data_IF_377569510260
#
_entry.id   IF_377569510260
#
_cell.length_a   1.000
_cell.length_b   1.000
_cell.length_c   1.000
_cell.angle_alpha   90.00
_cell.angle_beta   90.00
_cell.angle_gamma   90.00
#
_symmetry.space_group_name_H-M   'P 1'
#
loop_
_entity.id
_entity.type
_entity.pdbx_description
1 polymer ?
#
# COMPACT_ATOMS: atom_id res chain seq x y z
N UNK A 1 -10.04 9.86 28.12
CA UNK A 1 -9.83 10.23 26.19
C UNK A 1 -8.83 10.04 26.07
N UNK A 2 -8.27 9.59 25.19
CA UNK A 2 -6.85 9.26 24.35
C UNK A 2 -5.90 10.98 23.97
N UNK A 3 -4.80 10.75 24.65
CA UNK A 3 -4.04 12.21 24.43
C UNK A 3 -3.45 12.19 22.74
N UNK A 4 -4.17 11.77 22.00
CA UNK A 4 -3.69 12.30 20.54
C UNK A 4 -4.31 12.79 20.12
N UNK A 5 -4.32 13.12 18.25
CA UNK A 5 -5.28 13.77 17.50
C UNK A 5 -6.30 14.22 17.94
N UNK A 6 -6.89 15.69 18.35
CA UNK A 6 -8.27 15.36 18.27
C UNK A 6 -9.30 14.97 16.59
N UNK A 7 -10.16 14.60 16.88
CA UNK A 7 -11.35 13.95 15.99
C UNK A 7 -10.47 12.80 15.26
N UNK A 8 -9.52 12.09 15.40
CA UNK A 8 -8.59 11.56 14.90
C UNK A 8 -9.71 10.02 14.96
N UNK A 9 -9.94 9.93 13.91
CA UNK A 9 -10.68 8.53 12.95
C UNK A 9 -10.47 7.33 12.67
N UNK A 10 -9.18 7.37 11.94
CA UNK A 10 -8.74 6.12 11.77
C UNK A 10 -7.55 6.59 10.25
N UNK A 11 -7.05 6.07 9.34
CA UNK A 11 -6.06 6.42 8.28
C UNK A 11 -7.35 6.16 7.16
N UNK A 12 -6.93 7.04 6.36
CA UNK A 12 -7.48 7.49 5.02
C UNK A 12 -7.31 7.11 3.83
N UNK A 13 -5.59 7.14 3.34
CA UNK A 13 -4.84 6.59 2.41
C UNK A 13 -3.49 6.44 2.86
N UNK A 14 -3.14 5.60 1.79
CA UNK A 14 -1.74 5.75 1.84
C UNK A 14 -1.09 6.34 0.11
N UNK A 15 0.14 7.45 0.76
CA UNK A 15 0.12 7.80 -0.90
C UNK A 15 1.33 7.02 -1.49
N UNK A 16 1.09 6.90 -2.58
CA UNK A 16 2.38 5.81 -3.38
C UNK A 16 3.53 6.69 -4.54
N UNK A 17 4.51 7.06 -4.43
CA UNK A 17 4.94 7.37 -5.54
C UNK A 17 5.30 6.11 -6.58
N UNK A 18 4.92 6.51 -8.04
CA UNK A 18 5.93 5.42 -8.95
C UNK A 18 6.13 6.18 -10.22
N UNK A 19 6.88 5.09 -10.90
CA UNK A 19 7.75 6.08 -12.17
C UNK A 19 6.61 6.01 -13.41
N UNK A 20 5.34 5.72 -13.57
CA UNK A 20 4.44 5.87 -14.81
C UNK A 20 3.58 5.27 -14.41
N UNK A 21 2.61 6.70 -14.58
CA UNK A 21 0.98 6.07 -13.95
C UNK A 21 0.22 5.13 -14.96
N UNK A 22 0.38 4.60 -16.07
CA UNK A 22 -0.65 4.23 -16.81
C UNK A 22 -0.12 2.65 -16.49
N UNK A 23 1.42 2.05 -15.80
CA UNK A 23 1.42 1.08 -15.64
C UNK A 23 1.21 0.39 -13.79
N UNK A 24 1.28 1.58 -13.31
CA UNK A 24 0.51 1.66 -12.27
C UNK A 24 -1.44 1.28 -11.93
N UNK A 25 -1.60 2.02 -12.80
CA UNK A 25 -3.22 1.96 -13.23
C UNK A 25 -3.22 0.62 -13.29
N UNK A 26 -2.94 -0.26 -14.42
CA UNK A 26 -2.96 -1.48 -14.66
C UNK A 26 -2.62 -1.93 -13.92
N UNK A 27 -1.48 -1.91 -12.77
CA UNK A 27 -1.36 -2.83 -11.73
C UNK A 27 -2.38 -2.76 -10.86
N UNK A 28 -3.15 -1.86 -10.45
CA UNK A 28 -3.77 -1.71 -9.47
C UNK A 28 -5.11 -1.76 -9.47
N UNK A 29 -5.70 -1.91 -11.21
CA UNK A 29 -7.19 -1.69 -11.56
C UNK A 29 -7.09 -3.61 -11.72
N UNK A 30 -6.20 -3.94 -13.04
CA UNK A 30 -6.41 -4.93 -13.83
C UNK A 30 -5.93 -6.20 -12.95
N UNK A 31 -4.60 -6.10 -11.77
CA UNK A 31 -3.82 -7.19 -10.99
C UNK A 31 -4.60 -7.15 -9.48
N UNK A 32 -4.73 -6.04 -8.77
CA UNK A 32 -5.14 -5.88 -7.52
C UNK A 32 -6.81 -6.15 -7.52
N UNK A 33 -7.73 -5.34 -8.51
CA UNK A 33 -8.82 -5.24 -8.35
C UNK A 33 -9.53 -4.34 -7.40
N UNK A 34 -8.47 -3.08 -7.20
CA UNK A 34 -9.17 -1.94 -7.11
C UNK A 34 -10.52 -1.14 -7.85
N UNK A 35 -11.18 -0.12 -7.55
CA UNK A 35 -11.84 0.87 -7.99
C UNK A 35 -10.75 1.87 -8.29
N UNK A 36 -10.60 2.28 -9.84
CA UNK A 36 -10.33 3.63 -9.76
C UNK A 36 -11.45 5.04 -9.56
N UNK A 37 -11.05 5.70 -8.93
CA UNK A 37 -12.08 6.83 -8.08
C UNK A 37 -11.96 7.91 -9.11
N UNK A 38 -11.20 8.79 -9.13
CA UNK A 38 -10.59 10.04 -9.62
C UNK A 38 -8.76 10.75 -10.06
N UNK A 39 -9.12 11.30 -10.82
CA UNK A 39 -7.51 11.56 -10.82
C UNK A 39 -7.51 13.34 -10.30
N UNK A 40 -6.41 13.62 -10.51
CA UNK A 40 -5.93 15.41 -10.55
C UNK A 40 -4.86 15.72 -11.64
N UNK A 41 -5.18 16.80 -12.01
CA UNK A 41 -4.18 17.20 -12.99
C UNK A 41 -2.85 17.35 -13.13
N UNK A 42 -1.83 18.01 -13.66
CA UNK A 42 -0.53 18.34 -13.48
C UNK A 42 -0.85 19.89 -12.30
N UNK A 43 0.25 19.62 -11.71
CA UNK A 43 0.72 20.45 -11.06
C UNK A 43 2.42 20.85 -10.95
N UNK A 44 2.72 22.09 -10.88
CA UNK A 44 4.20 22.95 -10.75
C UNK A 44 3.87 24.15 -10.62
N UNK A 45 4.37 23.88 -9.82
CA UNK A 45 5.44 25.65 -9.37
C UNK A 45 6.16 26.15 -9.39
N UNK A 46 6.71 27.41 -9.53
CA UNK A 46 8.14 28.04 -9.97
C UNK A 46 9.31 28.59 -9.07
N UNK A 47 8.36 28.31 -7.55
CA UNK A 47 8.95 29.47 -6.21
C UNK A 47 8.73 27.40 -5.35
N UNK A 48 9.31 28.17 -3.82
CA UNK A 48 9.69 26.61 -3.52
C UNK A 48 8.17 25.99 -2.43
N UNK A 49 7.42 26.46 -3.25
CA UNK A 49 5.85 25.58 -3.10
C UNK A 49 5.55 23.97 -2.80
N UNK A 50 6.46 23.64 -3.73
CA UNK A 50 6.52 21.61 -3.83
C UNK A 50 7.12 21.54 -2.32
N UNK A 51 8.49 22.43 -2.16
CA UNK A 51 9.25 21.79 -1.29
C UNK A 51 8.48 22.16 0.22
N UNK A 52 8.03 23.19 0.37
CA UNK A 52 7.40 23.91 1.83
C UNK A 52 5.98 23.21 1.65
N UNK A 53 5.19 22.78 1.36
CA UNK A 53 4.01 22.11 1.26
C UNK A 53 3.96 20.35 0.76
N UNK A 54 4.45 20.29 0.15
CA UNK A 54 4.74 18.82 -0.39
C UNK A 54 6.15 18.22 0.17
N UNK A 55 6.94 18.50 1.01
CA UNK A 55 8.70 18.10 1.12
C UNK A 55 9.42 17.42 0.15
N UNK A 56 8.74 17.46 -1.36
CA UNK A 56 9.25 17.49 -2.59
C UNK A 56 10.55 17.88 -2.94
N UNK A 57 11.17 17.63 -4.22
CA UNK A 57 12.71 18.37 -4.51
C UNK A 57 11.86 19.86 -4.91
N UNK A 58 12.31 21.05 -5.10
CA UNK A 58 11.30 22.35 -5.12
C UNK A 58 11.47 22.51 -6.80
N UNK A 59 11.79 21.56 -7.58
CA UNK A 59 11.72 21.98 -9.03
C UNK A 59 10.84 20.54 -9.47
N UNK A 60 10.56 19.81 -8.31
CA UNK A 60 9.56 18.40 -8.83
C UNK A 60 8.49 19.19 -9.39
N UNK A 61 7.68 18.52 -10.29
CA UNK A 61 6.37 18.52 -10.96
C UNK A 61 5.89 17.04 -10.55
N UNK A 62 4.02 17.56 -10.13
CA UNK A 62 3.08 16.47 -10.00
C UNK A 62 2.71 16.22 -11.35
N UNK A 63 3.00 15.04 -12.54
CA UNK A 63 1.98 15.22 -13.42
C UNK A 63 1.20 15.04 -13.63
N UNK A 64 0.58 13.39 -12.61
CA UNK A 64 -0.83 13.35 -12.20
C UNK A 64 -0.93 12.16 -10.80
N UNK A 65 -2.29 12.80 -10.33
CA UNK A 65 -2.07 11.95 -9.36
C UNK A 65 -3.92 10.84 -9.49
N UNK A 66 -3.46 9.86 -9.06
CA UNK A 66 -4.65 8.84 -9.05
C UNK A 66 -5.14 8.86 -8.19
N UNK A 67 -6.31 8.19 -7.80
CA UNK A 67 -7.03 7.76 -6.50
C UNK A 67 -7.66 6.43 -6.99
N UNK A 68 -7.73 5.68 -5.62
CA UNK A 68 -8.12 3.82 -5.92
C UNK A 68 -8.49 3.81 -4.43
N UNK A 69 -9.48 2.78 -4.71
CA UNK A 69 -10.34 2.38 -3.35
C UNK A 69 -10.12 0.75 -3.41
N UNK A 70 -9.45 0.65 -2.46
CA UNK A 70 -8.84 -0.92 -2.27
C UNK A 70 -10.43 -1.90 -1.02
N UNK A 71 -11.95 -1.68 -2.06
CA UNK A 71 -12.33 -2.94 -0.89
C UNK A 71 -12.80 -1.96 0.19
N UNK A 72 -13.15 -2.77 1.53
CA UNK A 72 -12.99 -2.14 2.51
C UNK A 72 -11.97 -1.42 3.13
N UNK A 73 -11.79 -0.99 2.64
CA UNK A 73 -10.50 0.18 3.55
C UNK A 73 -9.44 0.37 2.92
N UNK A 74 -8.41 1.16 3.18
CA UNK A 74 -7.25 1.48 2.68
C UNK A 74 -7.92 2.41 1.08
N UNK A 75 -7.91 3.29 0.86
CA UNK A 75 -7.29 3.94 -0.25
C UNK A 75 -6.18 4.30 -0.62
N UNK A 76 -5.63 4.44 -1.66
CA UNK A 76 -4.43 4.69 -2.32
C UNK A 76 -4.66 5.91 -3.11
N UNK A 77 -3.63 6.59 -2.86
CA UNK A 77 -2.99 7.97 -3.81
C UNK A 77 -2.25 7.53 -4.26
N UNK A 78 -1.88 7.82 -5.52
CA UNK A 78 -0.97 7.87 -6.63
C UNK A 78 -0.30 8.47 -7.17
N UNK A 79 0.55 8.96 -7.01
CA UNK A 79 1.57 10.49 -7.60
C UNK A 79 2.36 9.71 -8.76
N UNK A 80 2.48 10.21 -9.66
CA UNK A 80 3.63 10.11 -11.14
C UNK A 80 4.17 11.43 -10.77
N UNK A 81 5.30 11.59 -9.91
CA UNK A 81 6.46 12.87 -9.79
C UNK A 81 7.41 13.34 -11.42
N UNK A 82 7.82 13.57 -11.46
CA UNK A 82 8.84 14.07 -12.25
C UNK A 82 10.18 15.15 -11.81
N UNK A 83 10.59 14.52 -10.07
CA UNK A 83 12.04 15.20 -10.07
C UNK A 83 12.96 15.64 -10.86
N UNK A 84 13.74 17.12 -10.57
CA UNK A 84 14.68 17.64 -11.75
C UNK A 84 15.83 16.68 -11.81
N UNK A 85 16.41 15.86 -10.62
CA UNK A 85 17.21 15.14 -10.75
C UNK A 85 17.12 13.89 -11.27
N UNK A 86 15.58 13.35 -11.97
CA UNK A 86 15.25 12.23 -11.70
C UNK A 86 14.77 10.94 -10.72
N UNK A 87 14.21 9.87 -11.03
CA UNK A 87 13.31 8.99 -10.06
C UNK A 87 14.92 8.46 -9.47
N UNK A 88 15.18 7.81 -8.18
CA UNK A 88 15.78 7.23 -7.99
C UNK A 88 14.66 5.82 -7.44
N UNK A 89 15.91 4.37 -7.78
CA UNK A 89 15.32 3.54 -7.19
C UNK A 89 14.40 2.88 -6.42
N UNK A 90 13.40 2.24 -6.38
CA UNK A 90 12.84 1.77 -5.06
C UNK A 90 13.61 1.31 -4.25
N UNK A 91 13.73 1.53 -2.49
CA UNK A 91 14.22 1.35 -1.61
C UNK A 91 13.75 -0.51 -1.66
N UNK A 92 14.96 -0.93 -1.03
CA UNK A 92 14.20 -1.83 -0.37
C UNK A 92 13.63 -1.95 1.04
N UNK A 93 12.57 -2.76 1.28
CA UNK A 93 11.86 -3.12 2.75
C UNK A 93 12.76 -2.66 4.19
N UNK A 94 14.12 -3.09 3.58
CA UNK A 94 14.92 -2.64 5.17
C UNK A 94 15.79 -1.32 5.01
N UNK A 95 15.97 -0.53 4.39
CA UNK A 95 15.97 0.81 3.77
C UNK A 95 14.81 1.58 4.64
N UNK A 96 16.20 2.99 4.97
CA UNK A 96 15.32 3.83 5.13
C UNK A 96 14.22 4.43 4.60
N UNK A 97 13.19 4.34 4.91
CA UNK A 97 11.84 5.18 3.69
C UNK A 97 11.21 3.84 3.38
N UNK A 98 12.10 2.15 3.43
CA UNK A 98 11.19 1.60 2.61
C UNK A 98 10.37 0.88 3.66
N UNK A 99 9.36 0.32 2.63
CA UNK A 99 7.84 0.08 3.65
C UNK A 99 6.98 -1.09 2.78
N UNK A 100 6.41 -1.70 3.17
CA UNK A 100 5.42 -2.34 2.23
C UNK A 100 3.86 -1.79 2.43
N UNK A 101 2.79 -2.41 1.75
CA UNK A 101 1.26 -2.48 2.09
C UNK A 101 1.20 -3.80 2.31
N UNK A 102 0.43 -4.26 3.02
CA UNK A 102 -0.48 -5.60 3.38
C UNK A 102 -1.97 -5.23 2.99
N UNK A 103 -1.96 -6.48 2.19
CA UNK A 103 -3.87 -6.75 2.20
C UNK A 103 -4.15 -7.96 2.49
N UNK A 104 -4.94 -8.19 2.82
CA UNK A 104 -5.98 -9.36 3.75
C UNK A 104 -6.94 -10.03 2.60
N UNK A 105 -6.30 -11.52 2.37
CA UNK A 105 -7.24 -12.70 1.52
C UNK A 105 -7.99 -13.26 2.31
N UNK A 106 -9.03 -14.18 2.50
CA UNK A 106 -9.54 -15.18 2.89
C UNK A 106 -8.87 -16.67 2.53
N UNK A 107 -8.25 -16.69 1.28
CA UNK A 107 -7.55 -17.86 0.45
C UNK A 107 -6.45 -17.71 0.27
N UNK A 108 -5.41 -17.85 1.18
CA UNK A 108 -3.97 -17.62 0.41
C UNK A 108 -3.11 -18.18 -0.67
N UNK A 109 -3.94 -19.53 -0.42
CA UNK A 109 -3.27 -20.31 -2.06
C UNK A 109 -3.70 -20.15 -2.99
N UNK A 110 -5.20 -19.73 -3.24
CA UNK A 110 -5.84 -19.40 -4.35
C UNK A 110 -5.36 -17.70 -4.44
N UNK A 111 -4.93 -17.31 -3.77
CA UNK A 111 -4.34 -15.11 -3.86
C UNK A 111 -3.05 -15.68 -4.68
N UNK A 112 -2.25 -16.59 -4.19
CA UNK A 112 -0.99 -16.95 -4.87
C UNK A 112 -0.96 -17.24 -6.05
N UNK A 113 -1.96 -18.43 -6.16
CA UNK A 113 -2.06 -18.90 -7.56
C UNK A 113 -2.11 -17.95 -8.69
N UNK A 114 -3.25 -17.19 -7.93
CA UNK A 114 -3.71 -15.55 -9.41
C UNK A 114 -2.54 -14.60 -9.73
N UNK A 115 -1.99 -14.50 -7.98
CA UNK A 115 -1.10 -13.57 -8.76
C UNK A 115 0.27 -14.03 -9.74
N UNK A 116 0.61 -15.53 -9.46
CA UNK A 116 1.71 -16.04 -10.22
C UNK A 116 0.79 -16.33 -12.04
N UNK A 117 -0.08 -16.32 -12.30
CA UNK A 117 -1.02 -16.99 -13.30
C UNK A 117 -1.08 -15.24 -14.17
N UNK A 118 -1.13 -14.18 -13.30
CA UNK A 118 -0.78 -12.36 -13.56
C UNK A 118 0.56 -12.38 -14.20
N UNK A 119 1.77 -13.17 -13.75
CA UNK A 119 3.03 -13.03 -13.73
C UNK A 119 3.74 -12.20 -12.93
N UNK A 120 3.04 -11.68 -11.53
CA UNK A 120 3.41 -11.19 -10.81
C UNK A 120 4.58 -11.31 -10.06
N UNK A 121 5.44 -10.87 -9.81
CA UNK A 121 7.05 -11.21 -8.95
C UNK A 121 6.47 -11.34 -7.59
N UNK A 122 6.46 -13.16 -7.42
CA UNK A 122 6.38 -13.57 -6.04
C UNK A 122 7.51 -13.95 -5.27
N UNK A 123 7.88 -13.17 -4.06
CA UNK A 123 8.93 -14.07 -3.07
C UNK A 123 8.92 -14.60 -2.54
N UNK A 124 9.66 -15.85 -1.88
CA UNK A 124 9.79 -17.05 -1.24
C UNK A 124 9.05 -17.03 0.22
N UNK A 125 7.51 -18.17 -0.05
CA UNK A 125 6.16 -18.11 0.59
C UNK A 125 5.38 -19.16 -0.18
N UNK A 126 3.88 -19.37 0.49
CA UNK A 126 3.76 -18.56 1.79
C UNK A 126 4.59 -18.93 3.15
N UNK A 127 4.72 -18.00 4.06
CA UNK A 127 5.07 -18.36 5.14
C UNK A 127 4.21 -18.72 6.13
N UNK A 128 4.24 -19.29 7.17
CA UNK A 128 3.29 -19.30 8.72
C UNK A 128 4.17 -18.59 9.84
N UNK A 129 3.56 -18.01 10.30
CA UNK A 129 3.52 -16.45 11.43
C UNK A 129 3.78 -17.43 12.82
N UNK A 130 4.39 -17.00 13.44
CA UNK A 130 4.81 -17.76 14.58
C UNK A 130 4.36 -16.69 16.11
N UNK A 131 4.61 -17.71 17.28
CA UNK A 131 4.42 -16.31 18.50
C UNK A 131 3.13 -15.73 18.52
N UNK A 132 2.83 -14.89 19.01
CA UNK A 132 1.53 -13.53 18.95
C UNK A 132 0.54 -13.49 17.12
N UNK A 133 1.72 -14.04 16.20
CA UNK A 133 1.15 -13.83 15.17
C UNK A 133 0.85 -14.58 14.47
N UNK A 134 0.71 -16.24 15.51
CA UNK A 134 0.06 -17.72 15.12
C UNK A 134 -0.90 -17.80 14.71
N UNK A 135 -1.29 -18.43 13.59
CA UNK A 135 -2.50 -18.57 12.56
C UNK A 135 -2.43 -17.51 11.31
N UNK A 136 -1.51 -16.31 11.09
CA UNK A 136 -1.57 -15.77 10.30
C UNK A 136 -0.74 -16.87 9.03
N UNK A 137 -1.12 -16.44 8.09
CA UNK A 137 0.10 -16.72 6.50
C UNK A 137 0.24 -15.69 6.11
N UNK A 138 1.78 -15.51 5.06
CA UNK A 138 1.85 -14.19 4.74
C UNK A 138 2.55 -14.31 3.08
N UNK A 139 2.97 -14.00 2.46
CA UNK A 139 3.57 -13.68 1.04
C UNK A 139 3.83 -12.27 0.56
N UNK A 140 4.92 -11.73 0.30
CA UNK A 140 5.42 -10.94 -0.32
C UNK A 140 5.29 -10.68 -2.09
N UNK A 141 5.50 -9.72 -2.47
CA UNK A 141 4.98 -9.28 -3.97
C UNK A 141 5.26 -8.51 -4.26
N UNK A 142 6.31 -8.20 -5.84
CA UNK A 142 6.95 -6.91 -5.83
C UNK A 142 5.34 -6.35 -7.12
N UNK A 143 5.59 -4.63 -7.20
CA UNK A 143 5.12 -4.25 -8.01
C UNK A 143 5.60 -4.28 -9.49
N UNK A 144 5.52 -3.73 -10.79
CA UNK A 144 5.99 -4.05 -11.81
C UNK A 144 7.43 -2.85 -11.63
N UNK A 145 7.25 -2.12 -11.08
CA UNK A 145 8.24 -1.27 -10.44
C UNK A 145 8.99 -1.24 -9.29
N UNK A 146 9.45 -2.44 -8.66
CA UNK A 146 9.69 -2.95 -7.38
C UNK A 146 9.18 -2.62 -6.18
N UNK A 147 8.35 -1.93 -6.12
CA UNK A 147 7.90 -1.68 -4.37
C UNK A 147 7.11 -2.67 -4.24
N UNK A 148 7.54 -3.38 -2.79
CA UNK A 148 7.20 -4.61 -1.94
C UNK A 148 5.39 -4.26 -1.12
N UNK A 149 4.96 -5.57 -1.65
CA UNK A 149 3.55 -5.71 -1.36
C UNK A 149 3.87 -7.04 -0.46
N UNK A 150 2.20 -7.24 0.61
CA UNK A 150 1.86 -8.69 1.26
C UNK A 150 0.95 -8.56 1.03
N UNK A 151 0.44 -9.84 0.71
CA UNK A 151 -0.73 -10.82 1.44
C UNK A 151 -0.84 -11.50 2.82
N UNK A 152 -1.71 -11.01 3.48
CA UNK A 152 -1.65 -11.81 4.74
C UNK A 152 -2.78 -12.47 5.23
N UNK A 153 -3.32 -13.67 5.37
CA UNK A 153 -4.33 -14.45 5.59
C UNK A 153 -4.26 -14.81 7.07
N UNK A 154 -5.62 -14.86 7.74
CA UNK A 154 -5.82 -15.85 9.17
C UNK A 154 -6.84 -15.61 9.73
N UNK A 155 -7.85 -16.44 8.81
CA UNK A 155 -9.10 -16.76 8.49
C UNK A 155 -10.25 -16.60 9.83
N UNK A 156 -9.31 -17.67 10.83
CA UNK A 156 -9.44 -17.94 12.68
C UNK A 156 -8.57 -16.99 13.71
N UNK A 157 -8.60 -16.55 13.26
CA UNK A 157 -7.96 -15.22 13.83
C UNK A 157 -6.44 -15.38 14.12
N UNK A 158 -5.65 -15.03 15.11
CA UNK A 158 -4.56 -14.87 15.30
C UNK A 158 -4.30 -14.94 16.94
N UNK A 159 -2.97 -15.76 17.64
CA UNK A 159 -2.94 -16.17 19.03
C UNK A 159 -2.87 -14.59 19.64
N UNK A 160 -2.52 -13.69 19.46
CA UNK A 160 -2.59 -12.49 20.38
C UNK A 160 -4.27 -11.96 20.79
N UNK A 161 -5.40 -12.42 19.86
CA UNK A 161 -6.34 -11.89 20.04
C UNK A 161 -7.24 -12.99 21.06
N UNK A 162 -6.68 -13.62 21.48
CA UNK A 162 -7.05 -14.56 22.85
C UNK A 162 -7.11 -13.68 24.39
N UNK A 163 -6.11 -13.20 24.08
CA UNK A 163 -5.50 -12.33 25.24
C UNK A 163 -5.35 -10.72 25.12
N UNK A 164 -5.43 -10.08 24.19
CA UNK A 164 -5.09 -8.53 24.12
C UNK A 164 -6.67 -7.93 24.37
N UNK A 165 -6.53 -6.84 24.87
CA UNK A 165 -7.54 -6.16 25.18
C UNK A 165 -8.09 -5.13 24.12
N UNK A 166 -7.39 -4.52 23.32
CA UNK A 166 -7.33 -4.15 22.22
C UNK A 166 -6.79 -5.39 21.03
N UNK A 167 -7.82 -5.16 20.00
CA UNK A 167 -7.10 -6.01 18.78
C UNK A 167 -7.05 -5.03 17.84
N UNK A 168 -6.19 -5.68 16.79
CA UNK A 168 -6.03 -4.74 15.55
C UNK A 168 -7.30 -4.77 14.42
N UNK A 169 -7.43 -3.45 13.54
CA UNK A 169 -9.08 -3.74 13.00
C UNK A 169 -8.50 -4.61 11.32
N UNK A 170 -9.66 -5.33 11.36
CA UNK A 170 -9.64 -6.46 10.04
C UNK A 170 -10.51 -6.08 9.14
N UNK A 171 -10.07 -6.42 7.91
CA UNK A 171 -10.86 -5.76 6.82
C UNK A 171 -12.09 -6.47 6.47
N UNK A 172 -11.84 -8.21 6.82
CA UNK A 172 -12.83 -9.11 6.93
C UNK A 172 -14.35 -8.37 7.74
N UNK A 173 -13.87 -7.48 8.98
CA UNK A 173 -15.02 -7.26 10.13
C UNK A 173 -15.03 -5.30 10.15
N UNK A 174 -15.61 -4.48 8.65
CA UNK A 174 -14.88 -2.99 9.15
C UNK A 174 -16.16 -2.32 9.65
N UNK A 175 -16.82 -2.53 10.44
CA UNK A 175 -17.72 -2.35 11.14
C UNK A 175 -17.45 -2.68 12.86
N UNK A 176 -16.24 -3.11 12.86
CA UNK A 176 -15.74 -3.89 14.31
C UNK A 176 -14.71 -2.66 15.41
#
# INVERSE_FOLDING_TARGET
MGTGIPGLRGGDHIGITVPDMEQAHAFFVDVLGFDYVYSLPEMRHDDDWMLDHLNVEPRAAVREIRFYRCRFGLNVEVFEYEPAAGQRPQPRNSDLGGHHVAFYVDDMDAAVDYLRAKGVRLLAGPVASRNASAGQRWQYFLSPWGMQFELVSFPEGKAYEKEAAVKLWHPRYPAE
#
